data_IF_824467882676
#
_entry.id   IF_824467882676
#
_cell.length_a   1.000
_cell.length_b   1.000
_cell.length_c   1.000
_cell.angle_alpha   90.00
_cell.angle_beta   90.00
_cell.angle_gamma   90.00
#
_symmetry.space_group_name_H-M   'P 1'
#
loop_
_entity.id
_entity.type
_entity.pdbx_description
1 polymer ?
#
# COMPACT_ATOMS: atom_id res chain seq x y z
N UNK A 1 2.11 7.38 -9.91
CA UNK A 1 0.99 6.23 -10.84
C UNK A 1 -0.70 6.93 -11.03
N UNK A 2 -1.24 6.50 -11.84
CA UNK A 2 -2.44 7.25 -11.48
C UNK A 2 -3.52 6.88 -10.68
N UNK A 3 -3.49 5.76 -10.23
CA UNK A 3 -4.45 5.31 -9.20
C UNK A 3 -4.10 6.09 -7.68
N UNK A 4 -3.03 6.95 -7.67
CA UNK A 4 -3.04 7.88 -6.31
C UNK A 4 -3.79 8.92 -6.29
N UNK A 5 -4.81 9.20 -7.49
CA UNK A 5 -5.54 9.41 -8.02
C UNK A 5 -5.25 11.42 -7.64
N UNK A 6 -4.17 12.17 -8.02
CA UNK A 6 -3.72 12.94 -7.50
C UNK A 6 -4.27 14.05 -8.89
N UNK A 7 -5.32 13.64 -10.30
CA UNK A 7 -5.65 14.04 -10.70
C UNK A 7 -7.08 14.80 -10.34
N UNK A 8 -7.67 14.11 -9.24
CA UNK A 8 -8.71 14.02 -8.16
C UNK A 8 -8.79 15.41 -7.04
N UNK A 9 -7.29 15.69 -7.17
CA UNK A 9 -6.71 16.92 -6.16
C UNK A 9 -6.74 17.97 -6.98
N UNK A 10 -6.30 17.70 -8.58
CA UNK A 10 -6.29 19.17 -9.53
C UNK A 10 -7.51 19.54 -9.14
N UNK A 11 -8.71 18.83 -9.27
CA UNK A 11 -10.31 19.00 -9.64
C UNK A 11 -10.20 19.77 -8.23
N UNK A 12 -10.25 19.09 -7.69
CA UNK A 12 -10.56 19.67 -6.03
C UNK A 12 -9.78 21.01 -5.83
N UNK A 13 -8.60 21.48 -6.72
CA UNK A 13 -7.51 22.53 -6.25
C UNK A 13 -9.03 24.14 -6.45
N UNK A 14 -9.80 23.85 -7.73
CA UNK A 14 -10.26 24.78 -8.24
C UNK A 14 -11.13 25.31 -6.85
N UNK A 15 -11.85 24.35 -6.63
CA UNK A 15 -12.75 25.15 -5.56
C UNK A 15 -12.15 24.98 -4.22
N UNK A 16 -10.75 24.33 -3.93
CA UNK A 16 -10.62 25.13 -3.13
C UNK A 16 -10.01 26.02 -2.77
N UNK A 17 -9.36 26.48 -3.73
CA UNK A 17 -8.71 28.21 -4.04
C UNK A 17 -9.72 29.23 -4.35
N UNK A 18 -10.71 28.60 -4.73
CA UNK A 18 -11.66 29.99 -4.40
C UNK A 18 -12.38 30.64 -3.14
N UNK A 19 -12.33 29.27 -2.54
CA UNK A 19 -12.67 29.80 -0.92
C UNK A 19 -11.61 30.22 0.17
N UNK A 20 -10.18 29.78 -0.19
CA UNK A 20 -9.44 29.83 0.23
C UNK A 20 -7.48 29.91 -0.56
N UNK A 21 -7.36 31.00 -0.71
CA UNK A 21 -6.34 31.63 -1.89
C UNK A 21 -4.93 31.36 -1.69
N UNK A 22 -4.33 31.31 0.20
CA UNK A 22 -3.42 31.26 0.22
C UNK A 22 -3.08 29.43 0.19
N UNK A 23 -4.13 28.65 -0.04
CA UNK A 23 -3.60 26.90 0.18
C UNK A 23 -2.43 27.34 -0.57
N UNK A 24 -1.50 25.69 -0.38
CA UNK A 24 -0.33 25.28 -1.69
C UNK A 24 -0.31 24.30 -1.30
N UNK A 25 -0.45 23.20 -2.51
CA UNK A 25 -0.35 21.85 -2.71
C UNK A 25 1.07 21.19 -2.67
N UNK A 26 1.51 20.55 -1.53
CA UNK A 26 2.75 19.76 -2.01
C UNK A 26 2.47 18.38 -2.50
N UNK A 27 3.33 18.22 -3.37
CA UNK A 27 3.43 16.46 -4.41
C UNK A 27 4.83 16.10 -3.81
N UNK A 28 4.46 15.42 -2.81
CA UNK A 28 5.60 14.67 -2.98
C UNK A 28 5.72 13.01 -3.38
N UNK A 29 6.79 12.80 -3.99
CA UNK A 29 7.21 11.12 -4.73
C UNK A 29 7.39 11.53 -6.30
N UNK A 30 7.78 10.61 -7.06
CA UNK A 30 8.24 10.49 -7.94
C UNK A 30 7.60 9.61 -8.84
N UNK A 31 7.21 10.04 -10.13
CA UNK A 31 6.43 8.81 -11.11
C UNK A 31 6.27 9.14 -12.62
N UNK A 32 6.02 8.23 -13.34
CA UNK A 32 6.12 8.87 -14.99
C UNK A 32 4.07 9.62 -14.81
N UNK A 33 3.57 9.49 -13.68
CA UNK A 33 2.64 10.35 -14.36
C UNK A 33 2.97 11.81 -13.94
N UNK A 34 3.94 12.57 -13.25
CA UNK A 34 4.64 13.51 -12.68
C UNK A 34 3.96 14.42 -13.93
N UNK A 35 4.61 13.89 -14.84
CA UNK A 35 4.12 14.90 -16.30
C UNK A 35 3.16 15.40 -17.00
N UNK A 36 1.91 14.28 -16.49
CA UNK A 36 1.04 14.74 -17.11
C UNK A 36 0.43 15.48 -16.00
N UNK A 37 0.69 15.39 -14.80
CA UNK A 37 0.31 16.32 -14.02
C UNK A 37 1.01 17.47 -13.93
N UNK A 38 2.11 17.52 -14.05
CA UNK A 38 2.50 19.52 -14.61
C UNK A 38 1.64 19.91 -15.44
N UNK A 39 1.52 19.22 -16.66
CA UNK A 39 0.87 19.62 -17.80
C UNK A 39 -0.60 20.11 -17.63
N UNK A 40 -1.33 19.22 -16.70
CA UNK A 40 -2.38 19.24 -16.45
C UNK A 40 -2.68 20.77 -15.42
N UNK A 41 -2.16 20.79 -14.82
CA UNK A 41 -2.03 21.81 -13.80
C UNK A 41 -1.51 22.81 -14.61
N UNK A 42 -0.80 23.22 -15.23
CA UNK A 42 -0.53 24.67 -16.13
C UNK A 42 -1.66 25.02 -17.04
N UNK A 43 -3.01 23.73 -17.64
CA UNK A 43 -3.75 24.10 -18.37
C UNK A 43 -4.70 24.38 -17.88
N UNK A 44 -5.17 24.03 -16.32
CA UNK A 44 -6.04 24.41 -15.37
C UNK A 44 -5.56 26.29 -15.01
N UNK A 45 -4.25 26.69 -15.19
CA UNK A 45 -4.03 27.81 -14.52
C UNK A 45 -3.38 27.72 -12.95
N UNK A 46 -3.24 26.55 -12.94
CA UNK A 46 -3.13 26.61 -11.34
C UNK A 46 -1.85 25.71 -10.66
N UNK A 47 -0.51 25.66 -11.56
CA UNK A 47 1.00 25.65 -11.81
C UNK A 47 1.41 25.84 -10.88
N UNK A 48 1.33 27.11 -10.61
CA UNK A 48 1.77 27.89 -9.01
C UNK A 48 1.77 27.78 -7.58
N UNK A 49 0.42 26.90 -7.65
CA UNK A 49 -0.40 26.71 -6.66
C UNK A 49 0.12 25.07 -5.99
N UNK A 50 0.70 24.10 -7.14
CA UNK A 50 1.22 23.14 -6.72
C UNK A 50 3.01 22.61 -7.22
N UNK A 51 3.72 22.73 -5.66
CA UNK A 51 4.94 22.00 -5.53
C UNK A 51 4.67 20.53 -5.96
N UNK A 52 6.08 20.55 -6.73
CA UNK A 52 6.34 18.90 -7.20
C UNK A 52 7.42 18.58 -6.80
N UNK A 53 7.71 18.32 -5.60
CA UNK A 53 9.55 18.22 -4.79
C UNK A 53 9.90 16.75 -5.41
N UNK A 54 9.36 16.10 -6.04
CA UNK A 54 10.02 14.38 -6.89
C UNK A 54 10.04 13.80 -5.49
N UNK A 55 11.23 12.79 -5.33
CA UNK A 55 11.96 11.91 -4.30
C UNK A 55 12.41 12.57 -3.56
N UNK A 56 11.73 12.29 -2.75
CA UNK A 56 12.12 13.54 -1.11
C UNK A 56 12.47 11.74 0.18
N UNK A 57 13.84 11.98 1.02
CA UNK A 57 14.37 11.21 1.51
C UNK A 57 12.84 10.88 3.04
N UNK A 58 12.53 10.05 3.95
CA UNK A 58 12.00 10.03 4.73
C UNK A 58 11.85 10.76 6.13
N UNK A 59 13.02 11.58 5.91
CA UNK A 59 12.95 12.86 7.20
C UNK A 59 12.52 13.70 6.83
N UNK A 60 13.01 14.32 5.56
CA UNK A 60 12.12 15.50 4.87
C UNK A 60 10.49 14.75 4.47
N UNK A 61 10.06 13.73 4.19
CA UNK A 61 8.72 13.77 4.48
C UNK A 61 7.89 13.60 5.85
N UNK A 62 8.62 13.43 6.76
CA UNK A 62 8.44 13.33 7.83
C UNK A 62 7.89 14.79 8.68
N UNK A 63 8.67 15.64 8.36
CA UNK A 63 8.84 17.10 8.44
C UNK A 63 8.22 17.46 7.53
N UNK A 64 7.29 17.22 6.02
CA UNK A 64 6.46 17.79 6.03
C UNK A 64 4.84 17.25 6.05
N UNK A 65 4.81 16.27 6.43
CA UNK A 65 4.08 15.90 7.32
C UNK A 65 3.48 16.53 8.62
N UNK A 66 4.54 16.65 9.32
CA UNK A 66 4.60 17.69 10.42
C UNK A 66 4.41 19.26 10.38
N UNK A 67 4.62 19.36 9.21
CA UNK A 67 4.07 20.90 8.73
C UNK A 67 2.47 21.20 8.38
N UNK A 68 2.13 20.05 7.64
CA UNK A 68 1.41 20.38 6.80
C UNK A 68 -0.15 20.47 7.59
N UNK A 69 -1.45 21.71 7.30
CA UNK A 69 -2.12 21.69 7.58
C UNK A 69 -2.96 20.82 7.60
N UNK A 70 -3.31 19.42 6.39
CA UNK A 70 -3.95 18.29 6.12
C UNK A 70 -3.18 17.68 5.24
N UNK A 71 -2.99 16.37 5.72
CA UNK A 71 -2.67 15.36 4.82
C UNK A 71 -3.57 14.93 3.85
N UNK A 72 -3.14 14.59 2.34
CA UNK A 72 -4.57 13.88 1.29
C UNK A 72 -4.11 12.91 0.97
N UNK A 73 -5.28 11.95 0.70
CA UNK A 73 -4.63 10.83 -0.16
C UNK A 73 -5.76 10.25 -0.95
N UNK A 74 -5.62 10.31 -2.23
CA UNK A 74 -6.96 10.77 -3.09
C UNK A 74 -7.03 9.46 -3.71
N UNK A 75 -6.13 8.26 -3.37
CA UNK A 75 -6.01 6.89 -3.71
C UNK A 75 -7.40 6.78 -4.42
N UNK A 76 -7.29 6.07 -6.10
CA UNK A 76 -8.28 5.64 -6.37
C UNK A 76 -8.28 3.63 -6.16
N UNK A 77 -6.84 3.78 -5.56
CA UNK A 77 -6.76 2.13 -5.28
C UNK A 77 -5.90 2.19 -3.95
N UNK A 78 -5.63 1.72 -2.74
CA UNK A 78 -5.02 1.67 -1.99
C UNK A 78 -5.06 0.58 -0.71
N UNK A 79 -3.99 -0.76 -0.72
CA UNK A 79 -4.38 -2.12 -0.05
C UNK A 79 -3.88 -1.89 1.53
N UNK A 80 -3.18 -1.02 1.89
CA UNK A 80 -3.06 -1.12 3.28
C UNK A 80 -2.77 0.20 3.98
N UNK A 81 -2.90 1.72 3.21
CA UNK A 81 -3.38 2.75 4.02
C UNK A 81 -2.19 3.16 5.03
N UNK A 82 -1.02 2.54 4.90
CA UNK A 82 0.44 2.72 5.58
C UNK A 82 0.70 4.44 5.66
N UNK A 83 0.31 5.24 4.54
CA UNK A 83 0.65 6.64 4.13
C UNK A 83 -0.20 7.65 5.04
N UNK A 84 -1.36 7.07 5.23
CA UNK A 84 -2.30 7.83 6.47
C UNK A 84 -1.60 7.59 7.86
N UNK A 85 -1.38 6.30 8.21
CA UNK A 85 -0.85 5.83 9.66
C UNK A 85 0.40 6.55 9.76
N UNK A 86 1.49 7.16 9.09
CA UNK A 86 2.33 7.56 8.82
C UNK A 86 2.10 9.91 9.18
N UNK A 87 1.27 9.55 8.27
CA UNK A 87 0.45 11.32 8.21
C UNK A 87 0.14 11.44 10.13
N UNK A 88 -0.98 10.42 10.16
CA UNK A 88 -1.73 10.67 11.75
C UNK A 88 -0.01 10.16 12.80
N UNK A 89 0.48 9.45 12.38
CA UNK A 89 1.62 9.99 13.63
C UNK A 89 2.21 11.31 14.08
N UNK A 90 2.61 11.57 12.47
CA UNK A 90 3.74 13.08 12.57
C UNK A 90 2.61 14.08 12.70
N UNK A 91 1.33 14.07 13.58
CA UNK A 91 0.08 14.41 14.24
C UNK A 91 -0.19 15.50 13.00
N UNK A 92 -0.69 15.16 11.65
CA UNK A 92 -1.92 15.46 10.79
C UNK A 92 -2.65 15.08 10.55
N UNK A 93 -3.59 16.09 10.55
CA UNK A 93 -5.33 15.91 10.42
C UNK A 93 -4.85 15.19 8.94
N UNK A 94 -5.52 13.67 8.48
CA UNK A 94 -5.99 13.42 7.09
C UNK A 94 -7.41 13.51 6.31
N UNK A 95 -7.28 13.67 5.00
CA UNK A 95 -8.59 13.55 4.19
C UNK A 95 -7.98 12.30 3.08
N UNK A 96 -8.88 10.88 3.21
CA UNK A 96 -8.68 10.20 2.30
C UNK A 96 -9.70 9.54 1.37
N UNK A 97 -9.31 9.38 0.03
CA UNK A 97 -10.97 8.54 -0.36
C UNK A 97 -11.25 7.44 0.59
N UNK A 98 -12.32 7.08 0.33
CA UNK A 98 -12.90 5.89 1.09
C UNK A 98 -12.58 4.34 0.30
N UNK A 99 -11.64 4.10 0.23
CA UNK A 99 -11.05 2.56 -0.25
C UNK A 99 -10.12 2.00 0.17
N UNK A 100 -10.29 0.70 -0.09
CA UNK A 100 -9.22 -0.22 0.67
C UNK A 100 -8.50 0.06 1.79
N UNK A 101 -7.58 -0.15 2.30
CA UNK A 101 -6.84 0.03 3.59
C UNK A 101 -6.61 1.33 3.97
N UNK A 102 -7.08 2.41 3.49
CA UNK A 102 -7.53 4.00 3.59
C UNK A 102 -8.94 3.95 4.33
N UNK A 103 -9.64 3.53 3.70
CA UNK A 103 -10.92 3.08 4.40
C UNK A 103 -11.17 2.13 5.39
N UNK A 104 -10.22 1.63 5.63
CA UNK A 104 -10.17 0.95 7.18
C UNK A 104 -9.33 1.61 8.14
N UNK A 105 -8.01 2.17 7.90
CA UNK A 105 -7.28 3.16 9.08
C UNK A 105 -8.64 4.52 9.14
N UNK A 106 -9.18 4.95 8.68
CA UNK A 106 -9.38 6.31 8.22
C UNK A 106 -11.03 5.55 9.05
N UNK A 107 -11.50 6.36 10.08
CA UNK A 107 -12.96 6.89 10.89
C UNK A 107 -13.85 7.93 10.53
N UNK A 108 -14.32 8.02 9.64
CA UNK A 108 -14.79 9.53 9.42
C UNK A 108 -15.54 9.99 10.49
N UNK A 109 -15.24 11.77 10.45
CA UNK A 109 -15.30 12.22 11.43
C UNK A 109 -14.90 11.83 13.18
N UNK A 110 -14.21 10.54 12.77
CA UNK A 110 -13.50 9.91 14.44
C UNK A 110 -11.88 10.91 14.50
N UNK A 111 -11.60 9.92 13.59
CA UNK A 111 -10.09 10.05 13.54
C UNK A 111 -9.25 10.71 11.98
N UNK A 112 -10.39 11.26 11.23
CA UNK A 112 -9.72 11.97 10.00
C UNK A 112 -10.90 11.81 9.57
N UNK A 113 -11.16 11.99 8.04
CA UNK A 113 -12.01 12.69 7.17
C UNK A 113 -11.81 11.96 5.63
N UNK A 114 -13.21 11.43 5.25
CA UNK A 114 -13.17 10.53 4.15
C UNK A 114 -13.96 10.96 3.07
N UNK A 115 -13.50 11.05 1.55
CA UNK A 115 -14.03 11.77 0.19
C UNK A 115 -14.78 10.35 -0.75
N UNK A 116 -15.68 10.88 -1.48
CA UNK A 116 -16.68 9.62 -2.00
C UNK A 116 -15.56 9.73 -3.08
N UNK A 117 -15.12 8.22 -3.55
CA UNK A 117 -14.63 7.52 -4.75
C UNK A 117 -14.87 8.36 -5.42
N UNK A 118 -13.56 8.63 -6.51
CA UNK A 118 -13.40 9.58 -8.35
C UNK A 118 -14.73 10.96 -7.62
N UNK A 119 -14.39 11.66 -6.89
CA UNK A 119 -15.92 12.87 -6.50
C UNK A 119 -14.49 14.54 -6.27
N UNK A 120 -14.24 15.27 -6.41
CA UNK A 120 -13.32 15.97 -6.70
C UNK A 120 -13.98 16.99 -5.16
N UNK A 121 -14.96 16.92 -5.88
CA UNK A 121 -16.48 18.18 -4.64
C UNK A 121 -16.16 17.05 -3.01
N UNK A 122 -16.76 16.18 -3.18
CA UNK A 122 -16.19 15.78 -1.91
C UNK A 122 -14.91 15.95 -1.22
N UNK A 123 -14.17 15.63 -1.77
CA UNK A 123 -12.32 15.77 -1.45
C UNK A 123 -12.28 17.08 -1.15
N UNK A 124 -12.42 18.13 -1.68
CA UNK A 124 -12.66 20.12 -1.41
C UNK A 124 -12.84 19.94 -0.20
N UNK A 125 -14.61 19.83 -0.11
CA UNK A 125 -15.25 19.91 1.39
C UNK A 125 -14.62 19.46 2.20
N UNK A 126 -14.31 17.96 2.46
CA UNK A 126 -13.25 17.59 3.60
C UNK A 126 -12.11 18.61 3.28
N UNK A 127 -11.65 18.34 2.78
CA UNK A 127 -10.34 19.10 2.90
C UNK A 127 -10.39 21.09 3.70
N UNK A 128 -11.65 21.67 3.15
CA UNK A 128 -11.96 22.84 3.07
C UNK A 128 -12.52 23.14 4.68
N UNK A 129 -13.07 21.57 5.31
CA UNK A 129 -13.83 21.67 6.71
C UNK A 129 -12.69 21.18 7.71
N UNK A 130 -11.32 21.07 7.52
CA UNK A 130 -10.37 20.78 8.10
C UNK A 130 -9.38 22.14 8.82
N UNK A 131 -9.32 23.16 7.40
CA UNK A 131 -8.62 24.28 7.49
C UNK A 131 -9.79 25.41 8.01
N UNK A 132 -11.31 25.32 7.84
CA UNK A 132 -11.81 26.38 8.39
C UNK A 132 -12.24 26.14 10.14
N UNK A 133 -12.33 24.45 10.36
CA UNK A 133 -12.71 24.46 11.60
C UNK A 133 -11.29 23.61 12.27
N UNK A 134 -9.86 24.38 13.28
CA UNK A 134 -8.78 24.27 13.32
C UNK A 134 -9.04 23.28 14.88
N UNK A 135 -10.13 23.38 15.89
CA UNK A 135 -10.33 22.82 16.78
C UNK A 135 -10.70 21.43 16.60
N UNK A 136 -11.34 21.63 15.51
CA UNK A 136 -12.48 20.50 15.40
C UNK A 136 -11.08 19.00 14.65
N UNK A 137 -10.21 20.30 13.40
CA UNK A 137 -8.85 19.46 12.99
C UNK A 137 -8.54 18.79 14.11
N UNK A 138 -8.25 19.72 15.36
CA UNK A 138 -7.16 18.99 16.55
C UNK A 138 -7.70 17.81 17.46
N UNK A 139 -8.67 17.86 17.13
CA UNK A 139 -9.78 16.78 17.66
C UNK A 139 -9.48 15.93 17.29
N UNK A 140 -10.06 15.77 15.74
CA UNK A 140 -9.78 14.44 15.09
C UNK A 140 -8.27 13.65 15.22
N UNK A 141 -6.91 15.22 14.99
CA UNK A 141 -5.79 14.34 15.07
C UNK A 141 -5.28 13.50 16.22
N UNK A 142 -6.01 14.37 18.01
CA UNK A 142 -5.12 13.36 18.87
C UNK A 142 -5.96 12.41 18.73
N UNK A 143 -7.55 12.16 18.29
CA UNK A 143 -8.46 10.74 18.41
C UNK A 143 -7.62 9.87 17.48
N UNK A 144 -6.94 10.32 16.36
CA UNK A 144 -5.97 9.45 15.61
C UNK A 144 -4.29 8.63 16.41
N UNK A 145 -4.02 9.90 16.86
CA UNK A 145 -2.79 9.71 17.80
C UNK A 145 -3.01 8.65 18.49
N UNK A 146 -4.11 8.85 19.11
CA UNK A 146 -4.43 7.76 20.07
C UNK A 146 -5.24 6.46 19.69
N UNK A 147 -5.59 6.06 18.44
CA UNK A 147 -6.20 5.19 17.71
C UNK A 147 -4.55 4.04 17.70
N UNK A 148 -3.64 5.29 17.31
CA UNK A 148 -2.07 4.72 16.82
C UNK A 148 -1.99 4.16 17.78
N UNK A 149 -1.60 4.17 18.46
CA UNK A 149 -1.82 3.55 20.04
C UNK A 149 -2.54 2.00 20.23
N UNK A 150 -3.46 2.40 20.58
CA UNK A 150 -4.46 1.43 20.77
C UNK A 150 -4.47 0.30 19.84
N UNK A 151 -4.20 0.37 18.69
CA UNK A 151 -4.58 -0.43 17.07
C UNK A 151 -3.29 -0.92 16.56
N UNK A 152 -2.70 0.10 16.26
CA UNK A 152 -1.58 -0.07 15.26
C UNK A 152 0.13 -0.35 15.78
N UNK A 153 0.10 -0.50 17.37
CA UNK A 153 1.32 -0.79 18.08
C UNK A 153 2.28 -1.93 17.52
N UNK A 154 2.91 -1.59 17.54
CA UNK A 154 4.09 -2.64 16.83
C UNK A 154 4.08 -3.97 17.74
N UNK A 155 4.21 -3.94 19.02
CA UNK A 155 4.43 -4.80 20.04
C UNK A 155 3.06 -5.39 19.91
N UNK A 156 1.36 -5.19 19.89
CA UNK A 156 0.33 -5.57 19.83
C UNK A 156 0.20 -6.56 18.72
N UNK A 157 0.54 -5.92 17.41
CA UNK A 157 0.45 -6.71 16.78
C UNK A 157 1.62 -7.77 16.43
N UNK A 158 2.97 -7.71 16.82
CA UNK A 158 3.99 -8.84 16.95
C UNK A 158 3.24 -9.96 17.96
N UNK A 159 2.58 -9.19 19.21
CA UNK A 159 2.25 -10.93 20.23
C UNK A 159 0.58 -11.39 19.20
N UNK A 160 0.24 -10.71 18.63
CA UNK A 160 -1.59 -11.21 17.93
C UNK A 160 -0.72 -11.96 16.90
N UNK A 161 0.26 -11.87 16.48
CA UNK A 161 0.54 -12.36 15.33
C UNK A 161 1.17 -13.53 15.67
N UNK A 162 2.01 -13.79 16.92
CA UNK A 162 2.36 -14.44 17.62
C UNK A 162 1.36 -16.00 17.76
N UNK A 163 0.37 -15.45 18.44
CA UNK A 163 -0.86 -16.13 19.00
C UNK A 163 -1.39 -16.92 17.74
N UNK A 164 -1.71 -16.12 16.59
CA UNK A 164 -2.01 -17.41 15.17
C UNK A 164 -1.16 -17.95 15.06
N UNK A 165 0.77 -17.82 15.07
CA UNK A 165 1.09 -18.87 14.68
C UNK A 165 1.35 -20.05 15.98
N UNK A 166 1.20 -19.52 16.94
CA UNK A 166 0.91 -20.84 17.81
C UNK A 166 -0.29 -21.71 17.95
N UNK A 167 -1.62 -20.86 17.28
CA UNK A 167 -3.12 -21.65 17.10
C UNK A 167 -2.68 -22.24 15.86
N UNK A 168 -1.90 -22.32 14.91
CA UNK A 168 -1.64 -22.99 13.43
C UNK A 168 -1.05 -24.35 13.92
N UNK A 169 0.38 -23.64 14.88
CA UNK A 169 1.12 -25.09 15.17
C UNK A 169 0.34 -26.06 15.89
N UNK A 170 -0.65 -25.72 16.95
CA UNK A 170 -0.90 -26.01 17.85
C UNK A 170 -1.94 -27.42 17.04
N UNK A 171 -3.05 -26.73 16.21
CA UNK A 171 -3.62 -27.54 14.94
C UNK A 171 -2.81 -28.22 14.53
N UNK A 172 -1.78 -27.84 13.99
CA UNK A 172 -1.15 -28.86 13.22
C UNK A 172 -0.55 -29.84 13.67
N UNK A 173 -0.34 -30.25 15.20
CA UNK A 173 0.65 -30.86 15.62
C UNK A 173 -0.41 -32.05 16.28
N UNK A 174 -1.75 -31.46 16.32
CA UNK A 174 -3.23 -32.66 16.42
C UNK A 174 -3.83 -32.93 15.25
N UNK A 175 -3.39 -32.72 14.34
CA UNK A 175 -4.00 -32.83 13.04
C UNK A 175 -3.65 -34.13 12.62
N UNK A 176 -3.98 -35.17 11.74
CA UNK A 176 -3.36 -36.29 10.28
C UNK A 176 -2.72 -36.17 9.75
N UNK A 177 -2.38 -34.45 9.39
CA UNK A 177 -1.21 -34.05 8.46
C UNK A 177 0.49 -34.22 9.22
N UNK A 178 0.26 -34.02 10.82
CA UNK A 178 1.15 -34.44 11.48
C UNK A 178 1.82 -36.01 12.01
N UNK A 179 1.18 -37.00 11.64
CA UNK A 179 0.88 -38.40 12.19
C UNK A 179 1.48 -38.83 10.79
N UNK A 180 1.22 -37.94 9.61
CA UNK A 180 1.25 -39.00 8.04
C UNK A 180 3.14 -38.44 7.64
N UNK A 181 3.45 -37.64 8.54
CA UNK A 181 4.82 -37.28 8.22
C UNK A 181 6.09 -38.69 8.36
N UNK A 182 6.62 -38.83 6.86
CA UNK A 182 7.75 -39.70 7.13
C UNK A 182 8.88 -39.29 7.87
N UNK A 183 9.31 -39.92 9.00
CA UNK A 183 10.55 -39.64 9.38
C UNK A 183 12.34 -39.57 8.40
N UNK A 184 11.86 -38.28 7.81
CA UNK A 184 12.86 -37.72 7.09
C UNK A 184 13.77 -37.54 8.16
N UNK A 185 15.03 -38.07 8.03
CA UNK A 185 16.23 -38.13 9.32
C UNK A 185 17.40 -37.00 8.47
N UNK A 186 16.83 -35.78 9.49
CA UNK A 186 17.42 -34.31 9.20
C UNK A 186 18.81 -34.72 9.79
N UNK A 187 19.78 -34.93 8.93
CA UNK A 187 21.09 -34.83 8.68
C UNK A 187 21.21 -33.55 9.46
N UNK A 188 22.22 -33.14 10.21
CA UNK A 188 22.59 -31.77 10.77
C UNK A 188 22.70 -30.88 9.82
N UNK A 189 22.06 -29.99 9.66
CA UNK A 189 22.43 -28.84 9.02
C UNK A 189 21.60 -28.14 7.86
N UNK A 190 20.45 -28.97 7.00
CA UNK A 190 20.05 -28.81 5.57
C UNK A 190 18.81 -27.99 6.02
N UNK A 191 18.08 -27.15 5.64
CA UNK A 191 16.62 -26.83 5.37
C UNK A 191 15.95 -27.77 4.54
N UNK A 192 14.85 -28.64 4.91
CA UNK A 192 14.35 -29.29 4.64
C UNK A 192 13.26 -28.91 2.77
N UNK A 193 13.06 -27.75 2.70
CA UNK A 193 12.41 -27.17 2.06
C UNK A 193 13.82 -26.17 1.07
N UNK A 194 14.95 -26.66 0.76
CA UNK A 194 15.74 -26.39 -0.11
C UNK A 194 16.41 -27.76 -1.07
N UNK A 195 15.80 -28.39 -0.52
CA UNK A 195 16.06 -30.20 -0.92
C UNK A 195 15.41 -30.37 -2.09
N UNK A 196 15.02 -30.37 -3.16
CA UNK A 196 13.94 -30.95 -3.94
C UNK A 196 14.10 -32.93 -4.15
N UNK A 197 13.22 -33.24 -3.27
CA UNK A 197 12.73 -34.41 -4.09
C UNK A 197 11.42 -35.18 -3.21
N UNK A 198 10.58 -33.98 -2.69
CA UNK A 198 9.12 -34.79 -2.10
C UNK A 198 7.74 -33.97 -2.72
N UNK A 199 7.50 -34.68 -3.59
CA UNK A 199 6.50 -34.75 -4.32
C UNK A 199 5.73 -35.21 -5.21
N UNK A 200 6.15 -37.00 -4.68
CA UNK A 200 5.61 -38.08 -5.12
C UNK A 200 4.08 -38.75 -4.69
N UNK A 201 3.92 -38.61 -3.42
CA UNK A 201 3.35 -39.38 -2.56
C UNK A 201 2.23 -38.32 -1.88
N UNK A 202 2.28 -37.40 -1.65
CA UNK A 202 1.33 -36.27 -1.06
C UNK A 202 -0.54 -36.45 -1.42
N UNK A 203 -1.42 -36.68 -1.23
CA UNK A 203 -2.70 -36.42 -1.54
C UNK A 203 -3.10 -34.92 -2.07
N UNK A 204 -3.09 -34.75 -3.89
CA UNK A 204 -3.31 -33.49 -4.00
C UNK A 204 -4.11 -32.48 -3.52
N UNK A 205 -3.43 -31.41 -2.64
CA UNK A 205 -4.93 -30.35 -2.47
C UNK A 205 -5.07 -29.81 -3.51
N UNK A 206 -6.21 -29.03 -3.51
CA UNK A 206 -6.80 -28.03 -4.49
C UNK A 206 -6.17 -26.54 -5.08
N UNK A 207 -4.44 -26.43 -4.06
CA UNK A 207 -3.70 -24.85 -5.02
C UNK A 207 -2.59 -25.48 -5.40
N UNK A 208 -2.14 -27.13 -5.69
CA UNK A 208 -1.00 -26.98 -6.44
C UNK A 208 -1.11 -27.84 -8.04
N UNK A 209 -1.48 -26.58 -9.24
CA UNK A 209 -1.16 -27.29 -10.58
C UNK A 209 -0.18 -26.98 -11.07
N UNK A 210 0.88 -27.65 -11.40
CA UNK A 210 2.06 -27.76 -12.32
C UNK A 210 2.56 -28.64 -12.68
N UNK A 211 2.14 -29.83 -13.48
CA UNK A 211 2.75 -30.03 -14.36
C UNK A 211 3.58 -29.69 -15.22
N UNK A 212 5.00 -29.98 -15.55
CA UNK A 212 6.39 -29.24 -16.29
C UNK A 212 6.67 -30.40 -17.56
N UNK A 213 5.69 -30.19 -18.63
CA UNK A 213 6.04 -31.27 -19.70
C UNK A 213 7.76 -31.33 -19.92
N UNK A 214 8.40 -32.37 -20.11
CA UNK A 214 9.49 -32.73 -20.30
C UNK A 214 9.33 -33.15 -21.96
N UNK A 215 9.48 -32.87 -23.08
CA UNK A 215 10.22 -33.48 -24.52
C UNK A 215 11.20 -33.82 -24.53
N UNK A 216 11.36 -35.32 -24.46
CA UNK A 216 12.17 -35.64 -25.86
C UNK A 216 11.56 -36.09 -26.44
N UNK A 217 12.44 -36.09 -27.46
CA UNK A 217 12.26 -36.77 -28.72
C UNK A 217 13.46 -36.40 -29.12
N UNK A 218 14.82 -37.41 -29.81
CA UNK A 218 15.85 -37.77 -30.27
C UNK A 218 15.44 -38.17 -31.39
N UNK A 219 16.12 -37.67 -32.84
CA UNK A 219 15.96 -38.23 -34.17
C UNK A 219 17.42 -37.80 -34.34
N UNK A 220 18.66 -38.86 -34.74
CA UNK A 220 19.73 -38.77 -35.47
C UNK A 220 19.28 -38.98 -36.90
N UNK A 221 19.85 -38.50 -37.63
CA UNK A 221 20.48 -38.84 -38.74
C UNK A 221 21.99 -38.86 -39.42
N UNK A 222 22.99 -39.35 -39.31
CA UNK A 222 24.17 -39.04 -39.82
C UNK A 222 24.01 -38.54 -41.11
N UNK A 223 25.51 -37.71 -41.44
CA UNK A 223 26.27 -37.00 -42.00
C UNK A 223 26.53 -37.75 -43.22
N UNK A 224 27.05 -36.22 -43.86
CA UNK A 224 28.04 -36.09 -44.98
C UNK A 224 29.12 -35.41 -45.86
N UNK A 225 29.88 -35.65 -46.38
CA UNK A 225 31.04 -34.34 -46.66
C UNK A 225 30.70 -33.52 -47.46
N UNK A 226 31.02 -32.19 -47.25
CA UNK A 226 32.15 -31.26 -48.13
C UNK A 226 31.39 -31.20 -49.72
N UNK A 227 32.16 -29.47 -49.73
CA UNK A 227 32.18 -28.98 -50.62
C UNK A 227 31.67 -27.67 -50.86
N UNK A 228 32.57 -26.37 -50.76
CA UNK A 228 33.04 -25.68 -51.87
C UNK A 228 32.58 -24.88 -52.91
N UNK A 229 31.88 -23.98 -52.53
CA UNK A 229 32.43 -22.57 -52.93
C UNK A 229 31.71 -21.30 -52.87
#
# INVERSE_FOLDING_TARGET
VFEKGLDLLLDAAAKILARQQKVKFVIAGKGPYAKHLHERAQQMGLYERFYFTGYIDDITRNALFSTADVAVFPSLYEPFGIVALEAMAAGTPVVVTDTGGLGEVVRHGKNGLKSAPNDPESLADNILWLLNYPEQARALRNQAFHDLKSEYDWGRIAARTLEVYSEVVDEYQQSAWNQTRPEVAVESGSNPFVAGSLAEDLPYGRYTTARRRENTETTEIKGQMGDLQ
#
